data_IF_226556208496
#
_entry.id   IF_226556208496
#
_cell.length_a   1.000
_cell.length_b   1.000
_cell.length_c   1.000
_cell.angle_alpha   90.00
_cell.angle_beta   90.00
_cell.angle_gamma   90.00
#
_symmetry.space_group_name_H-M   'P 1'
#
loop_
_entity.id
_entity.type
_entity.pdbx_description
1 polymer ?
#
# COMPACT_ATOMS: atom_id res chain seq x y z
N UNK A 1 20.67 21.67 12.14
CA UNK A 1 21.09 20.22 12.79
C UNK A 1 20.06 19.54 12.80
N UNK A 2 19.18 18.95 11.72
CA UNK A 2 19.30 17.99 10.67
C UNK A 2 17.85 16.79 10.84
N UNK A 3 16.78 17.20 10.92
CA UNK A 3 15.78 17.02 11.07
C UNK A 3 15.38 15.52 10.07
N UNK A 4 16.47 15.25 8.91
CA UNK A 4 16.77 13.80 8.27
C UNK A 4 17.52 13.13 9.07
N UNK A 5 18.44 13.44 9.23
CA UNK A 5 19.12 12.44 10.61
C UNK A 5 18.45 12.03 11.67
N UNK A 6 17.85 13.05 12.16
CA UNK A 6 17.00 12.08 13.67
C UNK A 6 15.68 11.10 12.91
N UNK A 7 15.03 12.24 12.11
CA UNK A 7 14.17 11.25 11.12
C UNK A 7 14.92 9.49 10.48
N UNK A 8 16.28 9.60 10.16
CA UNK A 8 16.68 8.57 9.59
C UNK A 8 16.63 7.42 11.39
N UNK A 9 17.37 7.93 12.08
CA UNK A 9 17.74 7.14 13.15
C UNK A 9 15.92 6.47 13.98
N UNK A 10 15.44 7.46 14.19
CA UNK A 10 14.50 7.22 14.74
C UNK A 10 12.97 6.77 14.37
N UNK A 11 12.44 7.11 12.98
CA UNK A 11 11.67 6.53 12.05
C UNK A 11 12.11 5.09 11.05
N UNK A 12 12.99 5.75 10.45
CA UNK A 12 13.18 4.54 8.78
C UNK A 12 14.35 3.85 9.50
N UNK A 13 15.25 3.95 10.65
CA UNK A 13 15.58 2.73 10.92
C UNK A 13 15.24 1.39 11.57
N UNK A 14 14.06 1.50 12.71
CA UNK A 14 13.25 0.93 13.06
C UNK A 14 12.18 0.16 11.64
N UNK A 15 11.87 0.95 11.04
CA UNK A 15 10.83 0.72 10.35
C UNK A 15 11.86 -0.37 9.05
N UNK A 16 12.87 0.41 8.79
CA UNK A 16 13.74 -0.84 7.98
C UNK A 16 13.86 -2.07 8.49
N UNK A 17 14.26 -2.32 10.11
CA UNK A 17 14.12 -3.23 10.90
C UNK A 17 13.30 -4.19 10.89
N UNK A 18 12.35 -3.84 11.21
CA UNK A 18 10.59 -4.12 10.98
C UNK A 18 10.41 -4.66 9.45
N UNK A 19 10.60 -4.08 8.45
CA UNK A 19 10.57 -4.96 7.14
C UNK A 19 11.62 -6.03 6.99
N UNK A 20 12.89 -6.17 7.72
CA UNK A 20 13.53 -6.78 7.32
C UNK A 20 12.86 -8.18 7.98
N UNK A 21 12.78 -8.07 9.59
CA UNK A 21 12.40 -9.14 10.22
C UNK A 21 10.94 -9.45 9.71
N UNK A 22 10.17 -9.16 9.51
CA UNK A 22 8.61 -9.35 8.59
C UNK A 22 8.93 -10.02 7.45
N UNK A 23 10.00 -9.41 6.73
CA UNK A 23 10.42 -10.17 5.30
C UNK A 23 11.29 -11.91 5.48
N UNK A 24 12.21 -11.71 6.78
CA UNK A 24 12.35 -13.09 7.24
C UNK A 24 11.93 -14.04 7.67
N UNK A 25 10.83 -13.40 8.42
CA UNK A 25 9.59 -14.89 8.92
C UNK A 25 8.68 -15.17 8.11
N UNK A 26 8.25 -14.10 6.94
CA UNK A 26 7.76 -14.70 5.68
C UNK A 26 8.57 -15.52 5.13
N UNK A 27 10.12 -15.52 4.59
CA UNK A 27 10.45 -16.17 3.94
C UNK A 27 10.62 -18.19 4.78
N UNK A 28 10.77 -17.84 6.11
CA UNK A 28 10.97 -18.68 6.89
C UNK A 28 9.63 -19.58 7.20
N UNK A 29 8.21 -19.38 7.26
CA UNK A 29 7.09 -19.75 7.48
C UNK A 29 6.63 -20.49 5.64
N UNK A 30 7.66 -19.79 4.40
CA UNK A 30 7.10 -20.48 3.14
C UNK A 30 8.53 -20.58 2.46
N UNK A 31 9.42 -21.75 2.79
CA UNK A 31 10.39 -22.38 2.21
C UNK A 31 10.31 -22.47 0.96
N UNK A 32 11.13 -22.95 0.02
CA UNK A 32 11.05 -23.10 -1.75
C UNK A 32 10.38 -22.26 -2.75
N UNK A 33 10.59 -21.17 -2.49
CA UNK A 33 9.63 -19.73 -3.17
C UNK A 33 11.10 -19.35 -3.48
N UNK A 34 11.22 -19.07 -4.91
CA UNK A 34 12.42 -18.25 -5.59
C UNK A 34 12.43 -16.77 -5.32
N UNK A 35 13.24 -16.24 -5.46
CA UNK A 35 13.40 -14.47 -5.23
C UNK A 35 12.76 -13.52 -5.19
N UNK A 36 12.08 -13.51 -6.55
CA UNK A 36 11.18 -13.01 -7.32
C UNK A 36 9.59 -12.64 -6.34
N UNK A 37 9.21 -14.19 -5.94
CA UNK A 37 8.31 -14.52 -5.44
C UNK A 37 7.96 -14.04 -3.77
N UNK A 38 9.18 -14.48 -3.38
CA UNK A 38 9.26 -13.45 -1.75
C UNK A 38 9.22 -12.29 -1.63
N UNK A 39 10.03 -11.05 -2.52
CA UNK A 39 9.72 -10.00 -3.00
C UNK A 39 8.89 -9.77 -2.97
N UNK A 40 7.81 -10.35 -3.69
CA UNK A 40 6.33 -9.54 -4.04
C UNK A 40 5.36 -9.73 -3.77
N UNK A 41 5.40 -11.62 -2.60
CA UNK A 41 4.50 -11.10 -1.58
C UNK A 41 5.29 -10.33 -0.45
N UNK A 42 6.22 -10.47 0.25
CA UNK A 42 6.47 -9.53 1.74
C UNK A 42 6.20 -8.15 1.27
N UNK A 43 6.88 -7.72 0.31
CA UNK A 43 5.89 -6.31 -0.09
C UNK A 43 4.71 -5.82 -0.12
N UNK A 44 3.90 -7.17 -0.36
CA UNK A 44 2.53 -6.65 -1.25
C UNK A 44 2.40 -6.58 1.08
N UNK A 45 2.48 -8.09 1.20
CA UNK A 45 1.87 -7.88 2.71
C UNK A 45 2.07 -6.68 3.90
N UNK A 46 3.77 -6.29 3.77
CA UNK A 46 4.04 -4.97 4.63
C UNK A 46 3.63 -4.05 4.11
N UNK A 47 3.16 -3.61 2.76
CA UNK A 47 2.99 -2.51 2.36
C UNK A 47 1.68 -2.19 2.57
N UNK A 48 0.61 -3.10 2.81
CA UNK A 48 -0.61 -2.88 3.11
C UNK A 48 -0.75 -2.97 4.22
N UNK A 49 -0.38 -2.78 5.55
CA UNK A 49 -0.37 -3.03 6.60
C UNK A 49 0.13 -1.78 7.09
N UNK A 50 1.19 -1.42 6.62
CA UNK A 50 2.18 0.09 7.20
C UNK A 50 1.13 0.86 5.89
N UNK A 51 0.63 1.12 5.26
CA UNK A 51 -0.50 2.19 4.69
C UNK A 51 -1.44 2.04 5.40
N UNK A 52 -1.95 0.90 6.02
CA UNK A 52 -3.48 0.96 6.82
C UNK A 52 -2.82 1.88 8.32
N UNK A 53 -1.47 1.01 8.73
CA UNK A 53 -1.57 2.00 10.09
C UNK A 53 -1.35 3.80 9.65
N UNK A 54 -0.66 3.88 8.79
CA UNK A 54 -0.50 5.30 8.04
C UNK A 54 -2.20 5.87 8.26
N UNK A 55 -3.31 5.20 8.08
CA UNK A 55 -4.81 5.81 7.72
C UNK A 55 -5.15 5.54 8.95
N UNK A 56 -4.77 4.55 9.60
CA UNK A 56 -5.85 4.73 10.97
C UNK A 56 -4.91 5.85 12.21
N UNK A 57 -3.69 6.15 11.82
CA UNK A 57 -2.50 7.53 13.01
C UNK A 57 -3.84 8.51 13.54
N UNK A 58 -4.84 9.20 12.22
CA UNK A 58 -5.50 10.10 12.32
C UNK A 58 -6.68 10.09 13.67
N UNK A 59 -7.52 8.82 13.05
CA UNK A 59 -8.74 8.91 14.12
C UNK A 59 -8.14 8.84 15.54
N UNK A 60 -6.66 7.46 15.47
CA UNK A 60 -6.26 7.46 16.46
C UNK A 60 -5.71 8.41 17.51
N UNK A 61 -5.11 9.50 17.25
CA UNK A 61 -5.30 10.68 17.29
C UNK A 61 -6.04 11.63 18.15
N UNK A 62 -7.35 11.30 17.72
CA UNK A 62 -8.51 12.12 17.77
C UNK A 62 -9.37 11.47 19.10
N UNK A 63 -9.51 10.06 18.91
CA UNK A 63 -9.72 9.00 20.06
C UNK A 63 -8.95 9.30 21.36
N UNK A 64 -7.47 9.30 21.18
CA UNK A 64 -6.79 9.46 22.30
C UNK A 64 -6.47 10.57 22.84
N UNK A 65 -7.68 12.22 21.84
CA UNK A 65 -7.46 13.67 22.61
C UNK A 65 -6.15 13.97 22.12
N UNK A 66 -5.22 13.63 21.18
CA UNK A 66 -3.83 14.09 20.78
C UNK A 66 -4.18 15.07 19.95
N UNK A 67 -3.11 15.73 19.73
CA UNK A 67 -2.78 16.90 18.60
C UNK A 67 -2.98 16.13 17.27
N UNK A 68 -3.72 16.05 16.07
CA UNK A 68 -3.81 15.77 14.89
C UNK A 68 -3.62 16.92 14.09
N UNK A 69 -2.10 17.14 13.41
CA UNK A 69 -1.81 18.09 12.58
C UNK A 69 -2.09 17.64 11.39
N UNK A 70 -2.27 18.54 10.31
CA UNK A 70 -2.14 18.18 8.78
C UNK A 70 -1.30 17.22 8.34
N UNK A 71 -0.09 16.86 8.68
CA UNK A 71 1.16 16.15 8.97
C UNK A 71 1.84 16.24 9.87
N UNK A 72 2.35 14.56 9.65
CA UNK A 72 3.54 14.61 10.66
C UNK A 72 4.37 13.67 10.55
N UNK A 73 5.57 13.72 11.13
CA UNK A 73 6.38 12.95 10.26
C UNK A 73 6.55 11.63 10.40
N UNK A 74 5.95 11.15 11.42
CA UNK A 74 6.00 9.94 11.78
C UNK A 74 4.66 8.77 10.71
N UNK A 75 3.73 9.34 10.81
CA UNK A 75 2.60 8.74 9.61
C UNK A 75 2.76 9.10 7.94
N UNK A 76 3.81 10.45 7.91
CA UNK A 76 4.08 10.26 6.64
C UNK A 76 5.82 9.23 6.21
N UNK A 77 6.08 9.14 7.28
CA UNK A 77 7.06 8.16 7.12
C UNK A 77 6.92 6.53 6.82
N UNK A 78 6.11 6.47 7.74
CA UNK A 78 5.22 5.48 7.18
C UNK A 78 4.49 5.36 6.05
N UNK A 79 3.73 5.94 5.94
CA UNK A 79 3.03 6.11 4.47
C UNK A 79 4.08 5.82 3.46
N UNK A 80 5.01 6.66 3.20
CA UNK A 80 6.41 6.52 2.22
C UNK A 80 7.11 4.96 2.05
N UNK A 81 7.29 4.34 3.63
CA UNK A 81 7.66 2.60 3.63
C UNK A 81 6.73 2.16 2.72
N UNK A 82 5.29 2.35 3.29
CA UNK A 82 4.33 1.33 2.79
C UNK A 82 4.24 1.73 0.91
N UNK A 83 4.50 3.06 0.70
CA UNK A 83 4.11 3.41 -0.32
C UNK A 83 5.38 2.87 -1.29
N UNK A 84 6.53 2.98 -0.88
CA UNK A 84 7.98 2.34 -1.49
C UNK A 84 7.93 0.45 -1.67
N UNK A 85 7.07 -0.02 -0.67
CA UNK A 85 7.05 -1.52 -0.80
C UNK A 85 5.89 -1.95 -1.49
N UNK A 86 4.85 -0.64 -1.96
CA UNK A 86 3.77 -1.29 -2.67
C UNK A 86 4.48 -0.69 -4.07
N UNK A 87 4.89 -0.01 -4.26
CA UNK A 87 5.74 -0.08 -5.95
C UNK A 87 6.54 -1.26 -6.29
N UNK A 88 7.38 -1.25 -5.31
CA UNK A 88 8.57 -2.45 -5.14
C UNK A 88 7.93 -3.75 -5.63
N UNK A 89 6.06 -4.37 -4.96
CA UNK A 89 6.01 -5.32 -5.11
C UNK A 89 5.04 -5.09 -6.39
N UNK A 90 4.71 -4.11 -7.03
CA UNK A 90 3.87 -3.98 -8.11
C UNK A 90 5.45 -4.07 -9.31
N UNK A 91 6.33 -3.43 -8.99
CA UNK A 91 7.50 -3.88 -10.27
C UNK A 91 7.54 -5.23 -10.17
N UNK A 92 8.13 -6.18 -9.01
CA UNK A 92 8.21 -7.87 -9.02
C UNK A 92 7.52 -8.42 -8.87
N UNK A 93 6.24 -8.17 -9.06
CA UNK A 93 4.69 -8.59 -9.25
C UNK A 93 4.51 -8.90 -11.27
N UNK A 94 5.01 -7.92 -11.65
CA UNK A 94 5.10 -7.86 -12.93
C UNK A 94 5.84 -9.13 -13.57
N UNK A 95 7.37 -9.30 -12.98
CA UNK A 95 7.45 -10.47 -13.21
C UNK A 95 8.06 -11.92 -12.76
N UNK A 96 6.77 -11.64 -11.67
CA UNK A 96 6.59 -13.21 -10.63
C UNK A 96 5.72 -14.36 -11.44
N UNK A 97 5.00 -13.97 -12.20
CA UNK A 97 4.01 -15.04 -12.56
C UNK A 97 3.94 -15.07 -14.77
N UNK A 98 4.30 -14.10 -15.09
CA UNK A 98 4.61 -14.17 -16.77
C UNK A 98 6.01 -14.22 -16.96
N UNK A 99 7.30 -13.65 -16.48
CA UNK A 99 8.71 -13.99 -16.60
C UNK A 99 8.63 -13.26 -17.89
N UNK A 100 8.21 -11.78 -17.82
CA UNK A 100 8.89 -10.50 -18.35
C UNK A 100 7.18 -9.96 -19.53
N UNK A 101 6.81 -11.08 -19.62
CA UNK A 101 5.20 -10.82 -20.67
C UNK A 101 4.32 -9.90 -20.20
N UNK A 102 4.25 -9.01 -19.65
CA UNK A 102 3.85 -8.03 -18.31
C UNK A 102 2.67 -7.41 -19.41
N UNK A 103 2.18 -7.54 -20.63
CA UNK A 103 1.32 -6.96 -21.24
C UNK A 103 0.17 -8.17 -20.94
N UNK A 104 0.73 -9.01 -20.94
CA UNK A 104 -0.47 -9.91 -21.12
C UNK A 104 -1.33 -10.08 -19.78
N UNK A 105 -0.54 -9.36 -18.23
CA UNK A 105 -1.45 -9.28 -16.81
C UNK A 105 -3.06 -7.95 -17.48
N UNK A 106 -2.31 -7.61 -19.05
CA UNK A 106 -3.70 -6.82 -19.48
C UNK A 106 -4.39 -7.29 -20.29
N UNK A 107 -3.88 -8.07 -20.84
CA UNK A 107 -4.15 -7.99 -22.69
C UNK A 107 -4.05 -9.70 -22.63
N UNK A 108 -5.50 -10.00 -23.30
CA UNK A 108 -6.23 -11.70 -23.29
C UNK A 108 -5.31 -12.10 -24.79
N UNK A 109 -4.36 -12.85 -24.87
CA UNK A 109 -3.85 -13.94 -26.26
C UNK A 109 -5.25 -14.29 -26.96
N UNK A 110 -5.79 -13.67 -28.40
CA UNK A 110 -6.41 -14.36 -29.01
C UNK A 110 -6.27 -15.17 -30.70
N UNK A 111 -6.95 -15.93 -31.55
CA UNK A 111 -6.86 -16.28 -32.36
C UNK A 111 -6.28 -14.92 -33.29
N UNK A 112 -7.09 -13.83 -33.00
CA UNK A 112 -6.48 -12.76 -33.81
C UNK A 112 -5.94 -11.63 -33.48
N UNK A 113 -4.97 -11.96 -32.24
CA UNK A 113 -3.95 -11.37 -31.67
C UNK A 113 -4.29 -10.98 -30.29
N UNK A 114 -4.67 -9.95 -29.97
CA UNK A 114 -4.93 -9.48 -28.53
C UNK A 114 -6.11 -8.61 -28.24
N UNK A 115 -6.84 -8.80 -26.74
CA UNK A 115 -8.27 -8.41 -26.60
C UNK A 115 -8.28 -8.13 -24.99
N UNK A 116 -8.49 -7.14 -24.63
CA UNK A 116 -8.38 -6.33 -23.19
C UNK A 116 -8.78 -7.81 -22.29
N UNK A 117 -8.12 -7.68 -21.42
CA UNK A 117 -8.35 -8.55 -20.36
C UNK A 117 -9.57 -8.69 -19.51
N UNK A 118 -10.89 -8.55 -19.31
CA UNK A 118 -11.82 -8.10 -18.21
C UNK A 118 -11.97 -9.72 -17.44
N UNK A 119 -11.20 -10.44 -17.59
CA UNK A 119 -11.49 -11.80 -16.36
C UNK A 119 -10.80 -11.07 -14.84
N UNK A 120 -11.17 -11.84 -13.65
CA UNK A 120 -10.98 -11.82 -12.57
C UNK A 120 -9.45 -11.23 -12.45
N UNK A 121 -8.79 -12.21 -12.85
CA UNK A 121 -7.20 -11.63 -13.37
C UNK A 121 -6.51 -10.65 -14.01
N UNK A 122 -7.49 -10.03 -14.65
CA UNK A 122 -7.14 -8.52 -15.60
C UNK A 122 -7.81 -7.49 -14.25
N UNK A 123 -8.98 -7.98 -13.50
CA UNK A 123 -9.41 -6.25 -12.75
C UNK A 123 -8.65 -7.06 -11.86
N UNK A 124 -8.02 -7.68 -10.86
CA UNK A 124 -6.87 -7.65 -9.94
C UNK A 124 -6.04 -6.74 -11.01
N UNK A 125 -4.98 -7.15 -11.89
CA UNK A 125 -4.00 -6.38 -12.40
C UNK A 125 -4.49 -4.70 -12.70
N UNK A 126 -5.39 -4.50 -13.25
CA UNK A 126 -6.18 -3.14 -13.66
C UNK A 126 -6.18 -1.98 -12.25
N UNK A 127 -6.80 -2.67 -11.03
CA UNK A 127 -6.69 -1.99 -9.68
C UNK A 127 -5.61 -2.09 -8.96
N UNK A 128 -4.82 -3.10 -9.28
CA UNK A 128 -3.42 -2.73 -8.76
C UNK A 128 -2.74 -1.91 -9.16
N UNK A 129 -2.52 -1.73 -10.70
CA UNK A 129 -1.97 -0.84 -11.46
C UNK A 129 -2.40 0.80 -10.43
N UNK A 130 -3.93 1.23 -10.87
CA UNK A 130 -3.97 2.13 -10.65
C UNK A 130 -4.19 2.27 -8.98
N UNK A 131 -3.93 1.53 -8.17
CA UNK A 131 -3.26 1.83 -6.81
C UNK A 131 -2.02 2.50 -6.94
N UNK A 132 -1.15 1.12 -7.65
CA UNK A 132 0.50 1.80 -7.96
C UNK A 132 0.62 3.27 -8.55
N UNK A 133 0.26 3.78 -8.85
CA UNK A 133 -0.29 4.97 -9.81
C UNK A 133 -0.13 6.31 -9.01
N UNK A 134 -1.49 5.70 -8.16
CA UNK A 134 -1.83 6.65 -7.65
C UNK A 134 -0.75 6.92 -6.34
N UNK A 135 -0.16 5.56 -5.37
CA UNK A 135 0.84 5.63 -4.50
C UNK A 135 1.97 6.07 -4.97
N UNK A 136 2.49 6.30 -6.42
CA UNK A 136 3.82 6.93 -6.98
C UNK A 136 3.08 8.91 -6.91
N UNK A 137 2.03 9.01 -6.93
CA UNK A 137 1.70 10.61 -7.16
C UNK A 137 1.86 10.45 -5.35
N UNK A 138 1.17 10.12 -4.19
CA UNK A 138 1.75 10.50 -3.03
C UNK A 138 3.23 10.35 -2.78
N UNK A 139 4.02 9.58 -3.59
CA UNK A 139 5.26 9.60 -2.60
C UNK A 139 5.88 10.56 -3.71
N UNK A 140 6.22 11.11 -4.65
CA UNK A 140 6.51 12.23 -5.74
C UNK A 140 6.07 13.65 -4.33
N UNK A 141 4.94 13.10 -3.83
CA UNK A 141 4.67 15.02 -3.23
C UNK A 141 5.12 14.60 -1.93
N UNK A 142 5.19 13.59 -1.20
CA UNK A 142 5.49 13.47 0.44
C UNK A 142 6.63 13.83 0.99
N UNK A 143 7.25 14.58 0.26
CA UNK A 143 8.49 15.73 0.85
C UNK A 143 8.56 17.14 0.93
N UNK A 144 9.30 17.35 1.37
CA UNK A 144 9.06 18.87 2.56
C UNK A 144 8.95 20.01 1.40
N UNK A 145 9.64 19.83 0.30
CA UNK A 145 9.29 20.77 -0.51
C UNK A 145 7.68 20.91 -1.65
N UNK A 146 7.48 19.59 -1.81
CA UNK A 146 5.93 19.58 -2.31
C UNK A 146 5.55 20.09 -1.75
N UNK A 147 5.54 20.10 -0.06
CA UNK A 147 4.90 20.51 1.21
C UNK A 147 4.41 21.77 1.40
N UNK A 148 5.48 22.31 1.09
CA UNK A 148 5.97 24.18 1.22
C UNK A 148 5.65 24.76 0.15
N UNK A 149 5.52 24.25 -1.15
CA UNK A 149 5.30 24.49 -2.86
C UNK A 149 3.67 24.07 -2.91
N UNK A 150 3.32 23.33 -2.39
CA UNK A 150 1.42 23.08 -2.72
C UNK A 150 0.79 23.86 -1.18
N UNK A 151 0.61 24.59 -0.76
CA UNK A 151 -0.26 24.97 0.23
C UNK A 151 -1.42 23.71 0.81
N UNK A 152 -1.20 24.16 2.57
CA UNK A 152 -1.48 22.62 3.13
C UNK A 152 -2.97 22.32 2.70
N UNK A 153 -3.83 22.57 2.45
CA UNK A 153 -5.52 22.49 2.11
C UNK A 153 -5.52 21.70 0.89
N UNK A 154 -4.12 22.01 -0.26
CA UNK A 154 -4.34 21.30 -1.92
C UNK A 154 -3.28 20.19 -1.44
N UNK A 155 -2.17 20.31 -1.08
CA UNK A 155 -1.13 19.01 -0.36
C UNK A 155 -2.06 17.59 0.18
N UNK A 156 -2.97 17.88 0.94
CA UNK A 156 -3.78 17.40 2.04
C UNK A 156 -4.59 17.04 1.27
N UNK A 157 -5.33 17.66 0.21
CA UNK A 157 -6.16 16.53 -0.72
C UNK A 157 -5.57 16.09 -1.69
N UNK A 158 -4.28 16.27 -2.50
CA UNK A 158 -3.52 15.43 -3.00
C UNK A 158 -3.59 14.03 -1.90
N UNK A 159 -2.96 14.45 -0.94
CA UNK A 159 -3.02 12.67 -0.01
C UNK A 159 -3.89 12.21 0.70
N UNK A 160 -5.32 12.83 0.44
CA UNK A 160 -6.63 12.15 0.88
C UNK A 160 -6.48 10.79 -0.80
N UNK A 161 -6.18 10.78 -1.09
CA UNK A 161 -5.96 10.12 -3.05
C UNK A 161 -5.38 8.83 -2.05
N UNK A 162 -5.04 9.02 -1.16
CA UNK A 162 -4.59 7.30 0.11
C UNK A 162 -5.70 6.48 0.08
N UNK A 163 -6.94 6.90 0.30
CA UNK A 163 -8.23 6.24 0.67
C UNK A 163 -8.67 5.30 -0.47
N UNK A 164 -8.51 6.32 -1.63
CA UNK A 164 -8.66 5.95 -2.87
C UNK A 164 -7.72 4.89 -3.62
N UNK A 165 -6.48 4.67 -3.19
CA UNK A 165 -5.40 3.46 -3.35
C UNK A 165 -5.49 2.75 -2.51
N UNK A 166 -5.90 2.55 -1.31
CA UNK A 166 -6.11 1.14 -0.53
C UNK A 166 -7.35 0.89 -0.65
N UNK A 167 -8.38 1.21 -1.30
CA UNK A 167 -9.49 0.50 -1.41
C UNK A 167 -9.20 -0.19 -2.78
N UNK A 168 -8.38 0.41 -4.07
CA UNK A 168 -7.98 -0.07 -4.77
C UNK A 168 -6.65 -1.52 -5.07
N UNK A 169 -6.11 -0.96 -3.44
CA UNK A 169 -5.20 -2.28 -3.48
C UNK A 169 -5.98 -3.75 -2.71
N UNK A 170 -7.07 -3.01 -2.27
CA UNK A 170 -8.09 -4.30 -1.32
C UNK A 170 -8.51 -5.20 -2.65
N UNK A 171 -9.29 -4.23 -3.29
CA UNK A 171 -9.76 -4.84 -4.61
C UNK A 171 -8.73 -5.64 -5.12
N UNK A 172 -7.67 -4.89 -5.47
CA UNK A 172 -6.50 -6.22 -5.97
C UNK A 172 -6.27 -7.64 -5.75
N UNK A 173 -6.26 -7.22 -4.11
CA UNK A 173 -6.17 -8.60 -3.40
C UNK A 173 -7.38 -9.79 -3.34
N UNK A 174 -8.27 -8.93 -3.57
CA UNK A 174 -9.08 -9.67 -3.65
C UNK A 174 -9.61 -10.73 -4.73
N UNK A 175 -9.24 -9.85 -5.66
CA UNK A 175 -9.44 -10.70 -6.87
C UNK A 175 -8.57 -11.47 -7.15
N UNK A 176 -6.93 -11.02 -7.09
CA UNK A 176 -5.71 -12.19 -7.17
C UNK A 176 -6.12 -13.06 -6.54
N UNK A 177 -6.76 -13.28 -4.91
CA UNK A 177 -6.94 -14.26 -4.52
C UNK A 177 -7.65 -15.16 -4.99
N UNK A 178 -8.91 -14.50 -5.66
CA UNK A 178 -9.53 -15.26 -6.08
C UNK A 178 -9.48 -16.48 -7.51
N UNK A 179 -8.39 -15.81 -7.99
CA UNK A 179 -7.83 -16.62 -9.19
C UNK A 179 -6.50 -17.37 -9.04
N UNK A 180 -6.01 -16.71 -7.26
CA UNK A 180 -5.26 -18.11 -6.62
C UNK A 180 -5.94 -19.36 -5.99
N UNK A 181 -7.19 -19.50 -5.97
CA UNK A 181 -7.66 -20.72 -5.48
C UNK A 181 -7.48 -21.23 -4.16
N UNK A 182 -7.11 -20.43 -3.45
CA UNK A 182 -6.50 -20.92 -2.29
C UNK A 182 -6.54 -20.09 -0.86
N UNK A 183 -8.27 -20.66 -0.22
CA UNK A 183 -8.56 -19.51 1.09
C UNK A 183 -7.12 -20.23 1.74
N UNK A 184 -6.30 -18.84 2.35
CA UNK A 184 -5.61 -19.14 3.56
C UNK A 184 -5.81 -17.96 4.73
N UNK A 185 -5.17 -17.80 5.43
CA UNK A 185 -5.71 -17.19 6.94
C UNK A 185 -5.91 -15.64 6.32
N UNK A 186 -4.83 -15.41 5.24
CA UNK A 186 -4.28 -14.43 5.11
C UNK A 186 -5.47 -13.89 3.89
N UNK A 187 -6.74 -14.55 3.24
CA UNK A 187 -7.57 -14.28 2.52
C UNK A 187 -8.95 -13.11 3.45
N UNK A 188 -8.56 -14.04 5.28
CA UNK A 188 -9.61 -13.24 5.99
C UNK A 188 -8.80 -12.02 6.55
N UNK A 189 -7.61 -11.53 5.94
CA UNK A 189 -6.91 -10.36 6.38
C UNK A 189 -7.80 -9.00 5.86
N UNK A 190 -8.17 -8.88 4.56
CA UNK A 190 -8.04 -7.97 3.71
C UNK A 190 -9.64 -7.19 4.27
N UNK A 191 -10.47 -8.36 4.25
CA UNK A 191 -11.84 -7.38 4.93
C UNK A 191 -12.13 -7.28 5.93
N UNK A 192 -11.33 -7.59 7.19
CA UNK A 192 -11.09 -7.10 8.40
C UNK A 192 -10.19 -5.50 8.58
N UNK A 193 -9.23 -5.60 7.75
CA UNK A 193 -8.65 -4.11 7.43
C UNK A 193 -9.15 -3.29 6.89
N UNK A 194 -10.46 -3.55 5.84
CA UNK A 194 -10.91 -2.09 5.08
C UNK A 194 -12.05 -2.21 6.17
N UNK A 195 -13.01 -3.26 7.35
CA UNK A 195 -13.72 -2.33 7.85
C UNK A 195 -13.29 -1.93 9.19
N UNK A 196 -12.01 -2.09 9.20
CA UNK A 196 -11.14 -1.34 10.71
C UNK A 196 -10.91 -0.12 10.31
N UNK A 197 -10.36 0.33 9.02
CA UNK A 197 -10.03 1.43 8.55
C UNK A 197 -11.47 2.39 8.00
N UNK A 198 -12.56 1.46 7.64
CA UNK A 198 -13.96 2.06 7.44
C UNK A 198 -14.37 3.02 8.71
N UNK A 199 -14.38 2.01 9.83
CA UNK A 199 -15.25 2.26 11.13
C UNK A 199 -14.34 3.32 11.42
N UNK A 200 -12.73 3.29 11.96
CA UNK A 200 -12.27 4.48 12.28
C UNK A 200 -11.85 5.35 11.77
N UNK A 201 -12.24 5.31 10.25
CA UNK A 201 -12.59 6.77 9.67
C UNK A 201 -13.31 7.57 10.14
N UNK A 202 -15.09 7.22 10.43
CA UNK A 202 -15.77 7.30 10.59
C UNK A 202 -16.56 7.84 12.22
N UNK A 203 -15.43 7.17 12.81
CA UNK A 203 -15.49 7.44 14.37
C UNK A 203 -14.01 9.15 14.03
N UNK A 204 -13.40 8.90 12.92
CA UNK A 204 -12.53 10.30 13.07
C UNK A 204 -13.64 11.81 12.60
N UNK A 205 -13.79 11.05 11.54
CA UNK A 205 -14.99 12.62 10.90
C UNK A 205 -16.33 12.86 12.29
N UNK A 206 -16.54 11.58 12.77
CA UNK A 206 -17.52 12.26 14.12
C UNK A 206 -17.10 13.16 14.72
N UNK A 207 -16.07 12.70 15.36
CA UNK A 207 -15.24 13.44 16.28
C UNK A 207 -14.67 14.79 15.94
N UNK A 208 -14.52 15.19 14.80
CA UNK A 208 -13.92 16.62 14.28
C UNK A 208 -15.24 17.13 14.06
N UNK A 209 -16.51 16.64 13.43
CA UNK A 209 -18.07 17.43 13.75
C UNK A 209 -18.69 17.82 14.75
N UNK A 210 -18.11 17.58 15.81
CA UNK A 210 -18.50 17.58 17.51
C UNK A 210 -17.48 18.93 17.81
#
# INVERSE_FOLDING_TARGET
MDNFRERLKIHYLPLFSVVIIASLIFNHNWPKRDAITVITNASGYISIILITFSLLIGPFNLIFKRKNPISTYFRRDIGITGGILAVLHSVAGLFVHLRGKNWQYFLNKTEHGYSIRLDDFGLANYTGLISALILILLLITSNDFSFRQLNPTTWKNIQRFSYLAFIFAIVHSVYYKIVQTNPDLVWYLYLPLLFFVFIFQMVGIRMKLK
#
